data_IF_071043618932
#
_entry.id   IF_071043618932
#
_cell.length_a   1.000
_cell.length_b   1.000
_cell.length_c   1.000
_cell.angle_alpha   90.00
_cell.angle_beta   90.00
_cell.angle_gamma   90.00
#
_symmetry.space_group_name_H-M   'P 1'
#
loop_
_entity.id
_entity.type
_entity.pdbx_description
1 polymer ?
#
# COMPACT_ATOMS: atom_id res chain seq x y z
N UNK A 1 -1.87 -22.98 -15.50
CA UNK A 1 -1.08 -21.62 -14.35
C UNK A 1 0.28 -21.33 -14.75
N UNK A 2 0.37 -20.07 -15.11
CA UNK A 2 2.09 -19.78 -15.66
C UNK A 2 2.28 -19.94 -14.07
N UNK A 3 3.35 -20.75 -13.45
CA UNK A 3 4.33 -20.75 -12.56
C UNK A 3 5.03 -19.55 -12.78
N UNK A 4 4.95 -18.11 -12.20
CA UNK A 4 6.37 -17.79 -11.95
C UNK A 4 7.12 -18.38 -11.00
N UNK A 5 8.39 -18.19 -11.05
CA UNK A 5 9.45 -18.70 -10.57
C UNK A 5 9.41 -18.63 -9.20
N UNK A 6 9.28 -18.95 -7.87
CA UNK A 6 8.99 -18.24 -6.68
C UNK A 6 10.50 -16.83 -6.80
N UNK A 7 10.47 -16.16 -6.33
CA UNK A 7 11.15 -14.83 -6.09
C UNK A 7 11.81 -15.48 -4.96
N UNK A 8 13.14 -15.10 -4.63
CA UNK A 8 14.19 -15.38 -3.61
C UNK A 8 13.45 -15.44 -2.14
N UNK A 9 12.49 -14.72 -1.91
CA UNK A 9 12.00 -15.15 -0.60
C UNK A 9 10.41 -14.76 -0.91
N UNK A 10 9.86 -15.25 -0.24
CA UNK A 10 7.88 -15.38 0.27
C UNK A 10 7.64 -13.74 0.93
N UNK A 11 8.65 -13.58 1.81
CA UNK A 11 8.50 -12.37 2.37
C UNK A 11 9.08 -10.73 1.82
N UNK A 12 7.95 -10.65 1.03
CA UNK A 12 8.52 -9.66 -0.11
C UNK A 12 7.18 -8.25 0.03
N UNK A 13 8.07 -6.97 -0.32
CA UNK A 13 7.00 -6.34 -0.87
C UNK A 13 7.08 -6.00 -2.33
N UNK A 14 5.51 -5.82 -2.77
CA UNK A 14 5.87 -6.04 -4.28
C UNK A 14 6.32 -4.80 -4.71
N UNK A 15 6.87 -4.01 -4.73
CA UNK A 15 7.72 -3.01 -4.99
C UNK A 15 9.40 -3.08 -4.63
N UNK A 16 9.52 -3.56 -3.84
CA UNK A 16 10.82 -3.54 -2.98
C UNK A 16 11.54 -5.06 -3.67
N UNK A 17 11.45 -5.33 -4.67
CA UNK A 17 12.35 -6.56 -5.34
C UNK A 17 13.86 -6.79 -5.87
N UNK A 18 14.08 -5.76 -6.04
CA UNK A 18 15.28 -5.65 -6.52
C UNK A 18 16.88 -5.74 -5.93
N UNK A 19 17.15 -7.32 -5.16
CA UNK A 19 17.90 -7.77 -4.30
C UNK A 19 19.84 -7.74 -4.82
N UNK A 20 19.54 -7.38 -6.47
CA UNK A 20 20.61 -6.70 -6.70
C UNK A 20 21.09 -5.41 -6.70
N UNK A 21 20.62 -4.38 -6.16
CA UNK A 21 20.74 -2.95 -5.88
C UNK A 21 21.09 -3.15 -4.63
N UNK A 22 20.37 -4.11 -3.54
CA UNK A 22 20.06 -3.45 -1.57
C UNK A 22 21.51 -4.25 -1.49
N UNK A 23 22.35 -3.41 -0.30
CA UNK A 23 23.93 -3.92 0.51
C UNK A 23 23.52 -5.48 0.78
N UNK A 24 22.57 -5.69 1.57
CA UNK A 24 21.93 -6.64 2.04
C UNK A 24 21.63 -7.97 1.27
N UNK A 25 21.30 -7.63 0.07
CA UNK A 25 20.35 -8.12 -0.65
C UNK A 25 19.16 -8.76 -0.23
N UNK A 26 18.58 -10.21 -0.15
CA UNK A 26 17.58 -10.83 -0.05
C UNK A 26 17.25 -10.16 1.54
N UNK A 27 17.98 -9.30 2.14
CA UNK A 27 17.86 -9.68 3.68
C UNK A 27 16.95 -8.36 4.08
N UNK A 28 17.63 -7.09 2.62
CA UNK A 28 17.01 -5.59 2.83
C UNK A 28 15.51 -5.91 1.81
N UNK A 29 15.18 -7.33 1.54
CA UNK A 29 13.57 -7.19 1.00
C UNK A 29 12.82 -7.89 1.81
N UNK A 30 13.32 -8.43 3.12
CA UNK A 30 12.63 -9.29 3.96
C UNK A 30 12.49 -8.00 4.85
N UNK A 31 13.37 -7.00 4.84
CA UNK A 31 13.68 -5.92 6.23
C UNK A 31 12.42 -5.01 5.15
N UNK A 32 12.31 -4.97 4.22
CA UNK A 32 11.45 -3.89 4.01
C UNK A 32 9.57 -4.46 3.88
N UNK A 33 9.22 -5.85 3.70
CA UNK A 33 8.27 -6.99 3.90
C UNK A 33 7.69 -6.93 5.56
N UNK A 34 9.06 -6.80 6.38
CA UNK A 34 8.99 -6.80 7.88
C UNK A 34 8.54 -5.53 8.70
N UNK A 35 8.71 -4.46 7.95
CA UNK A 35 8.23 -2.95 8.11
C UNK A 35 6.87 -3.01 8.02
N UNK A 36 6.90 -3.02 6.70
CA UNK A 36 5.26 -3.53 6.11
C UNK A 36 4.13 -3.91 6.95
N UNK A 37 4.93 -5.03 7.78
CA UNK A 37 4.35 -6.07 8.55
C UNK A 37 4.10 -5.48 9.71
N UNK A 38 4.78 -4.54 10.52
CA UNK A 38 5.27 -4.15 11.67
C UNK A 38 4.27 -2.66 11.79
N UNK A 39 4.75 -1.55 11.11
CA UNK A 39 4.36 -0.46 11.30
C UNK A 39 3.22 0.09 9.92
N UNK A 40 2.73 -0.68 9.54
CA UNK A 40 1.62 -0.84 8.10
C UNK A 40 1.91 -0.38 6.62
N UNK A 41 3.02 -0.12 6.19
CA UNK A 41 4.26 0.14 5.18
C UNK A 41 5.17 0.33 5.36
N UNK A 42 5.96 0.66 4.54
CA UNK A 42 7.47 0.84 4.26
C UNK A 42 7.57 2.10 4.16
N UNK A 43 8.16 2.98 5.57
CA UNK A 43 9.01 4.22 5.73
C UNK A 43 9.21 5.22 4.80
N UNK A 44 8.40 5.99 4.24
CA UNK A 44 9.47 6.46 3.39
C UNK A 44 9.24 7.99 3.64
N UNK A 45 10.41 9.10 3.19
CA UNK A 45 10.25 10.39 3.96
C UNK A 45 10.40 11.31 2.27
N UNK A 46 9.78 12.32 2.33
CA UNK A 46 10.03 13.51 1.27
C UNK A 46 11.78 14.07 1.52
N UNK A 47 12.44 14.24 1.30
CA UNK A 47 14.25 14.46 0.62
C UNK A 47 14.00 15.91 0.15
N UNK A 48 12.90 16.34 -0.25
CA UNK A 48 13.25 18.02 -0.58
C UNK A 48 11.94 18.96 -0.21
N UNK A 49 12.05 19.16 1.30
CA UNK A 49 10.93 19.93 1.39
C UNK A 49 11.19 21.59 0.83
N UNK A 50 10.00 21.94 1.00
CA UNK A 50 10.21 23.75 0.62
C UNK A 50 11.29 24.52 1.31
N UNK A 51 11.28 24.01 2.91
CA UNK A 51 11.98 24.92 4.00
C UNK A 51 13.24 23.68 4.38
N UNK A 52 14.09 23.75 4.22
CA UNK A 52 15.29 22.89 4.87
C UNK A 52 15.32 22.58 6.55
N UNK A 53 14.81 23.47 7.20
CA UNK A 53 14.61 23.35 8.30
C UNK A 53 13.30 22.84 9.02
N UNK A 54 12.07 22.31 7.68
CA UNK A 54 11.18 21.68 8.16
C UNK A 54 11.64 20.03 8.29
N UNK A 55 10.68 19.69 9.55
CA UNK A 55 10.73 18.22 9.41
C UNK A 55 10.09 17.43 8.60
N UNK A 56 10.65 16.51 7.59
CA UNK A 56 10.15 15.87 6.46
C UNK A 56 8.89 15.08 7.53
N UNK A 57 7.71 15.05 6.43
CA UNK A 57 6.55 14.21 6.98
C UNK A 57 6.69 12.71 6.61
N UNK A 58 6.22 11.89 7.03
CA UNK A 58 6.46 10.65 7.35
C UNK A 58 5.22 10.10 6.54
N UNK A 59 6.06 9.46 5.55
CA UNK A 59 4.87 8.40 4.28
C UNK A 59 5.03 6.85 4.51
N UNK A 60 4.21 6.08 4.31
CA UNK A 60 4.04 5.03 4.19
C UNK A 60 3.62 4.01 3.06
N UNK A 61 4.52 3.23 2.51
CA UNK A 61 4.08 2.72 1.19
C UNK A 61 3.69 0.93 1.68
N UNK A 62 2.54 1.00 1.38
CA UNK A 62 2.09 -0.89 2.22
C UNK A 62 1.80 -1.79 0.94
N UNK A 63 1.94 -2.95 1.38
CA UNK A 63 1.39 -3.88 0.36
C UNK A 63 0.78 -4.96 0.88
N UNK A 64 -0.22 -4.92 2.18
CA UNK A 64 -0.93 -5.29 2.31
C UNK A 64 -2.42 -5.56 1.33
N UNK A 65 -3.17 -6.44 1.24
CA UNK A 65 -4.06 -6.52 0.94
C UNK A 65 -5.44 -5.55 1.31
N UNK A 66 -6.26 -4.77 0.83
CA UNK A 66 -7.23 -3.86 1.20
C UNK A 66 -6.57 -2.86 1.75
N UNK A 67 -5.18 -2.11 1.11
CA UNK A 67 -4.45 -0.98 1.38
C UNK A 67 -4.31 -0.55 -0.05
N UNK A 68 -3.94 0.46 -0.15
CA UNK A 68 -3.74 1.52 -1.60
C UNK A 68 -2.50 0.89 -2.08
N UNK A 69 -2.18 0.89 -2.97
CA UNK A 69 -0.84 0.92 -3.87
C UNK A 69 -0.03 1.71 -3.78
N UNK A 70 -0.40 3.36 -3.82
CA UNK A 70 0.37 4.49 -3.51
C UNK A 70 0.51 4.51 -2.18
N UNK A 71 1.91 5.47 -1.95
CA UNK A 71 2.45 5.96 -1.14
C UNK A 71 1.65 7.13 -0.71
N UNK A 72 1.79 7.58 0.54
CA UNK A 72 0.38 7.79 1.53
C UNK A 72 0.91 8.41 2.47
N UNK A 73 0.80 10.00 3.64
CA UNK A 73 1.36 10.79 3.70
C UNK A 73 0.51 9.89 5.07
N UNK A 74 0.99 10.24 6.11
CA UNK A 74 1.01 9.87 8.08
C UNK A 74 -0.17 10.97 8.00
N UNK A 75 -1.01 11.37 8.81
CA UNK A 75 -1.88 12.44 8.77
C UNK A 75 -1.04 12.53 10.45
N UNK A 76 -1.18 14.06 10.84
CA UNK A 76 -0.77 14.69 12.37
C UNK A 76 -0.76 13.87 13.60
N UNK A 77 -2.26 13.37 13.14
CA UNK A 77 -3.30 12.40 14.58
C UNK A 77 -2.49 10.92 14.59
N UNK A 78 -1.70 10.62 13.50
CA UNK A 78 -1.41 9.26 13.48
C UNK A 78 -0.03 9.57 13.77
N UNK A 79 0.67 10.21 13.16
CA UNK A 79 2.09 10.57 13.78
C UNK A 79 2.62 10.92 15.32
N UNK A 80 0.90 11.54 15.91
CA UNK A 80 1.11 11.93 17.42
C UNK A 80 1.12 10.80 17.84
N UNK A 81 0.01 9.85 17.57
CA UNK A 81 -0.15 8.37 17.93
C UNK A 81 0.84 7.40 18.49
N UNK A 82 1.98 7.75 17.18
CA UNK A 82 2.69 6.39 17.29
C UNK A 82 3.96 7.45 17.97
N UNK A 83 3.69 8.43 18.28
CA UNK A 83 5.26 9.08 19.12
C UNK A 83 4.53 9.13 20.83
N UNK A 84 3.45 9.45 21.04
CA UNK A 84 2.89 9.51 22.23
C UNK A 84 3.17 7.50 22.92
N UNK A 85 2.81 6.39 21.89
CA UNK A 85 2.62 5.46 22.04
C UNK A 85 4.46 4.47 22.35
N UNK A 86 5.21 5.69 21.70
CA UNK A 86 7.23 5.23 21.55
C UNK A 86 7.37 5.62 22.90
N UNK A 87 6.87 7.04 23.42
CA UNK A 87 7.28 7.44 24.08
C UNK A 87 6.71 7.58 25.79
N UNK A 88 5.72 6.46 25.43
CA UNK A 88 4.39 6.41 27.05
C UNK A 88 5.62 5.60 28.06
N UNK A 89 5.65 5.96 29.64
CA UNK A 89 5.98 5.59 30.62
C UNK A 89 4.99 4.44 31.10
N UNK A 90 5.68 2.95 31.08
CA UNK A 90 5.26 2.07 31.30
C UNK A 90 4.03 2.13 32.39
N UNK A 91 4.12 2.70 33.18
CA UNK A 91 2.81 3.35 34.28
C UNK A 91 1.37 3.11 33.75
N UNK A 92 1.24 3.63 32.46
CA UNK A 92 0.37 4.25 31.65
C UNK A 92 -0.15 3.71 30.26
N UNK A 93 -0.17 2.27 30.10
CA UNK A 93 -0.11 1.52 28.80
C UNK A 93 -1.36 2.06 27.64
N UNK A 94 -1.21 3.12 26.91
CA UNK A 94 -1.74 3.49 25.79
C UNK A 94 -2.10 2.46 24.59
N UNK A 95 -2.76 2.02 24.06
CA UNK A 95 -3.11 1.03 23.45
C UNK A 95 -2.06 1.47 21.89
N UNK A 96 -1.65 0.46 21.52
CA UNK A 96 -0.49 0.19 19.91
C UNK A 96 -1.54 0.97 19.00
N UNK A 97 -0.75 2.33 18.42
CA UNK A 97 -1.63 2.52 16.75
C UNK A 97 -0.67 1.40 15.90
N UNK A 98 0.04 0.72 16.17
CA UNK A 98 0.66 -0.31 14.92
C UNK A 98 -0.03 -1.38 14.92
N UNK A 99 -0.01 -2.47 13.64
CA UNK A 99 -0.25 -1.37 12.39
C UNK A 99 -0.63 -0.05 11.99
N UNK A 100 -0.03 0.83 11.81
CA UNK A 100 -1.39 2.32 11.47
C UNK A 100 -1.31 1.84 9.59
N UNK A 101 -2.99 1.99 9.42
CA UNK A 101 -3.14 1.75 8.69
C UNK A 101 -3.59 2.93 7.14
N UNK A 102 -3.59 2.71 6.56
CA UNK A 102 -4.00 4.26 5.65
C UNK A 102 -5.44 4.07 5.24
N UNK A 103 -6.43 5.08 5.31
CA UNK A 103 -7.59 4.70 5.44
C UNK A 103 -8.17 6.26 3.95
N UNK A 104 -9.41 6.52 4.12
CA UNK A 104 -9.85 7.42 2.77
C UNK A 104 -9.67 9.09 3.27
N UNK A 105 -8.70 9.16 4.86
CA UNK A 105 -8.84 10.43 4.88
C UNK A 105 -7.44 10.68 5.15
N UNK A 106 -6.32 9.71 4.60
CA UNK A 106 -4.83 10.07 4.18
C UNK A 106 -5.28 10.40 2.93
N UNK A 107 -5.38 11.81 2.09
CA UNK A 107 -5.28 12.47 0.94
C UNK A 107 -4.52 12.42 0.62
N UNK A 108 -3.09 13.15 1.28
CA UNK A 108 -1.61 13.22 0.41
C UNK A 108 -1.27 11.99 0.15
N UNK A 109 -1.77 11.64 -1.54
CA UNK A 109 -1.14 10.44 -1.89
C UNK A 109 -0.19 10.40 -3.18
N UNK A 110 0.95 9.76 -3.57
CA UNK A 110 1.86 9.94 -4.32
C UNK A 110 1.68 7.84 -5.15
N UNK A 111 1.74 8.11 -6.30
CA UNK A 111 2.08 6.71 -7.31
C UNK A 111 3.07 6.44 -6.67
N UNK A 112 3.55 5.16 -6.64
CA UNK A 112 5.07 4.46 -6.02
C UNK A 112 6.38 4.93 -7.25
N UNK A 113 5.68 4.63 -8.49
CA UNK A 113 6.75 5.44 -9.71
C UNK A 113 7.43 5.98 -9.52
N UNK A 114 6.37 7.09 -9.01
CA UNK A 114 6.53 8.84 -8.74
C UNK A 114 7.32 9.63 -7.77
N UNK A 115 6.69 8.42 -6.79
CA UNK A 115 7.25 8.78 -5.67
C UNK A 115 8.89 9.35 -5.10
N UNK A 116 9.91 8.00 -6.05
CA UNK A 116 10.99 8.56 -6.16
C UNK A 116 11.53 9.48 -7.10
N UNK A 117 10.79 9.14 -8.06
CA UNK A 117 11.52 9.99 -9.26
C UNK A 117 11.31 11.53 -9.72
N UNK A 118 9.84 11.72 -9.08
CA UNK A 118 9.41 12.87 -9.44
C UNK A 118 9.06 14.06 -8.38
N UNK A 119 8.82 13.17 -7.04
CA UNK A 119 8.33 13.96 -5.78
C UNK A 119 9.86 13.56 -4.74
N UNK A 120 10.41 13.12 -4.82
CA UNK A 120 12.08 13.03 -3.70
C UNK A 120 11.52 12.40 -2.73
N UNK A 121 10.16 11.21 -2.54
CA UNK A 121 9.67 10.83 -1.34
C UNK A 121 10.26 9.10 -1.47
N UNK A 122 11.90 8.96 -0.38
CA UNK A 122 12.45 7.77 -0.47
C UNK A 122 13.31 7.52 0.70
N UNK A 123 13.55 6.34 1.15
CA UNK A 123 14.58 6.63 2.31
C UNK A 123 15.71 6.40 2.32
N UNK A 124 16.18 5.46 0.76
CA UNK A 124 17.13 5.57 0.36
C UNK A 124 17.21 5.76 -1.35
N UNK A 125 18.32 6.63 -1.77
CA UNK A 125 18.17 6.89 -3.17
C UNK A 125 18.14 5.21 -3.99
N UNK A 126 18.69 4.40 -3.71
CA UNK A 126 18.65 3.09 -4.17
C UNK A 126 17.46 1.69 -4.18
N UNK A 127 16.47 2.30 -3.17
CA UNK A 127 15.36 1.55 -2.68
C UNK A 127 14.59 0.83 -3.52
N UNK A 128 14.73 1.29 -4.78
CA UNK A 128 13.36 1.39 -6.06
C UNK A 128 14.18 1.29 -7.76
N UNK A 129 14.13 0.15 -8.37
CA UNK A 129 14.09 0.48 -9.36
C UNK A 129 13.03 1.53 -9.98
N UNK A 130 13.59 2.82 -10.88
CA UNK A 130 12.51 3.42 -11.92
C UNK A 130 12.01 3.00 -12.93
N UNK A 131 10.96 2.82 -12.90
CA UNK A 131 10.22 2.43 -14.14
C UNK A 131 10.92 3.07 -15.30
N UNK A 132 10.50 2.06 -16.90
CA UNK A 132 11.34 2.33 -17.70
C UNK A 132 9.72 3.26 -18.54
N UNK A 133 10.14 3.57 -19.63
CA UNK A 133 9.06 4.16 -20.42
C UNK A 133 7.76 3.87 -20.41
N UNK A 134 8.23 2.39 -21.04
CA UNK A 134 7.27 1.17 -21.42
C UNK A 134 6.34 0.88 -20.14
N UNK A 135 6.98 0.50 -19.27
CA UNK A 135 6.25 0.38 -17.87
C UNK A 135 5.61 1.17 -17.00
N UNK A 136 5.92 2.78 -17.42
CA UNK A 136 5.33 3.58 -17.32
C UNK A 136 4.31 3.93 -17.45
N UNK A 137 3.92 3.72 -19.15
CA UNK A 137 2.78 3.93 -19.61
C UNK A 137 2.07 2.99 -19.58
N UNK A 138 2.20 1.58 -19.18
CA UNK A 138 1.17 0.48 -18.77
C UNK A 138 0.79 0.73 -17.35
N UNK A 139 1.72 1.46 -16.38
CA UNK A 139 1.30 1.97 -15.10
C UNK A 139 0.22 2.74 -15.49
N UNK A 140 0.15 3.90 -16.12
CA UNK A 140 -0.72 4.80 -16.36
C UNK A 140 -1.83 4.50 -17.26
N UNK A 141 -2.04 3.06 -17.64
CA UNK A 141 -3.35 2.65 -18.02
C UNK A 141 -3.98 1.71 -17.25
N UNK A 142 -3.62 1.74 -16.16
CA UNK A 142 -4.36 0.61 -15.00
C UNK A 142 -5.45 1.63 -14.47
N UNK A 143 -6.49 1.04 -14.64
CA UNK A 143 -7.97 1.47 -14.12
C UNK A 143 -7.42 2.41 -12.81
N UNK A 144 -8.28 3.11 -12.10
CA UNK A 144 -8.06 3.79 -11.24
C UNK A 144 -9.22 3.64 -10.40
N UNK A 145 -8.81 2.89 -8.94
CA UNK A 145 -10.17 2.62 -8.26
C UNK A 145 -10.09 3.63 -7.17
N UNK A 146 -11.30 3.99 -6.77
CA UNK A 146 -11.15 4.42 -5.49
C UNK A 146 -10.46 4.06 -4.32
N UNK A 147 -10.05 3.01 -3.94
CA UNK A 147 -9.22 3.03 -2.67
C UNK A 147 -8.00 3.31 -2.61
N UNK A 148 -7.44 3.77 -3.95
CA UNK A 148 -6.74 4.02 -4.52
C UNK A 148 -6.33 6.18 -4.88
N UNK A 149 -7.12 6.06 -5.61
CA UNK A 149 -7.66 7.82 -5.91
C UNK A 149 -8.77 7.93 -5.44
N UNK A 150 -8.56 8.21 -4.09
CA UNK A 150 -10.01 9.16 -3.48
C UNK A 150 -10.85 10.16 -4.28
N UNK A 151 -9.75 10.59 -4.86
CA UNK A 151 -10.28 12.30 -5.92
C UNK A 151 -10.56 11.78 -6.93
N UNK A 152 -10.63 11.01 -7.35
CA UNK A 152 -11.29 10.33 -8.55
C UNK A 152 -13.16 10.10 -8.19
N UNK A 153 -12.70 9.39 -7.04
CA UNK A 153 -14.38 9.13 -6.73
C UNK A 153 -14.89 10.27 -6.28
N UNK A 154 -14.69 10.97 -5.42
CA UNK A 154 -15.57 12.22 -5.07
C UNK A 154 -15.67 13.15 -6.41
N UNK A 155 -14.84 12.74 -7.25
CA UNK A 155 -14.83 14.15 -8.48
C UNK A 155 -16.40 13.28 -9.66
N UNK A 156 -16.24 11.48 -8.92
CA UNK A 156 -16.97 10.91 -10.06
C UNK A 156 -18.90 11.55 -9.14
N UNK A 157 -18.50 11.36 -7.96
CA UNK A 157 -19.84 11.42 -7.15
C UNK A 157 -20.50 13.15 -7.50
N UNK A 158 -19.93 13.90 -6.99
CA UNK A 158 -20.18 15.32 -7.50
C UNK A 158 -20.98 15.64 -8.98
N UNK A 159 -19.87 14.84 -10.16
CA UNK A 159 -20.50 14.74 -11.25
C UNK A 159 -21.97 14.33 -11.67
N UNK A 160 -22.22 12.86 -10.89
CA UNK A 160 -23.40 11.93 -10.82
C UNK A 160 -24.38 13.23 -10.33
N UNK A 161 -24.10 13.50 -8.93
CA UNK A 161 -24.88 14.48 -8.06
C UNK A 161 -25.39 15.50 -9.26
N UNK A 162 -24.59 16.22 -9.82
CA UNK A 162 -24.78 17.40 -10.77
C UNK A 162 -25.90 16.77 -12.03
N UNK A 163 -25.62 15.90 -11.97
CA UNK A 163 -26.59 14.87 -13.11
C UNK A 163 -27.79 14.44 -12.69
N UNK A 164 -27.98 14.31 -11.65
CA UNK A 164 -29.41 13.61 -11.34
C UNK A 164 -28.87 11.86 -11.40
N UNK A 165 -27.99 11.34 -11.26
CA UNK A 165 -27.69 9.99 -11.58
C UNK A 165 -26.99 9.33 -9.95
N UNK A 166 -27.74 8.53 -10.00
CA UNK A 166 -27.69 7.66 -9.09
C UNK A 166 -26.02 7.05 -8.39
N UNK A 167 -25.68 7.19 -7.18
CA UNK A 167 -24.77 6.73 -7.41
C UNK A 167 -24.45 4.97 -7.31
N UNK A 168 -23.37 4.82 -7.82
CA UNK A 168 -23.23 3.67 -7.85
C UNK A 168 -22.92 2.91 -6.64
N UNK A 169 -23.45 1.64 -6.29
CA UNK A 169 -23.33 1.01 -4.74
C UNK A 169 -21.78 0.35 -5.02
N UNK A 170 -21.17 0.61 -4.01
CA UNK A 170 -19.35 0.26 -3.50
C UNK A 170 -19.57 -1.31 -4.05
N UNK A 171 -19.12 -2.08 -5.16
CA UNK A 171 -18.89 -2.86 -5.05
C UNK A 171 -17.76 -3.81 -4.12
N UNK A 172 -18.04 -4.18 -2.74
CA UNK A 172 -16.89 -5.08 -2.18
C UNK A 172 -15.49 -5.62 -3.12
N UNK A 173 -14.83 -5.24 -2.69
CA UNK A 173 -13.35 -5.73 -3.53
C UNK A 173 -13.56 -7.47 -3.09
N UNK A 174 -13.68 -8.18 -4.06
CA UNK A 174 -13.50 -9.70 -4.17
C UNK A 174 -12.86 -10.51 -3.26
N UNK A 175 -13.46 -10.55 -2.02
CA UNK A 175 -12.53 -11.65 -1.09
C UNK A 175 -12.80 -13.06 -2.13
N UNK A 176 -11.87 -13.81 -1.96
CA UNK A 176 -11.52 -14.57 -2.50
C UNK A 176 -12.78 -15.43 -2.50
N UNK A 177 -13.48 -16.30 -3.61
CA UNK A 177 -14.60 -16.76 -3.54
C UNK A 177 -14.62 -17.67 -2.55
N UNK A 178 -16.13 -17.38 -1.89
CA UNK A 178 -16.40 -18.16 -0.39
C UNK A 178 -16.29 -19.68 -0.96
N UNK A 179 -15.35 -20.04 0.15
CA UNK A 179 -15.35 -21.32 0.22
C UNK A 179 -16.48 -22.14 0.09
N UNK A 180 -16.83 -23.29 -1.40
CA UNK A 180 -18.02 -23.49 -1.60
C UNK A 180 -18.21 -24.55 -0.36
N UNK A 181 -19.26 -24.62 0.27
CA UNK A 181 -19.81 -25.06 1.35
C UNK A 181 -19.65 -26.48 0.65
N UNK A 182 -18.49 -27.44 0.60
CA UNK A 182 -18.74 -28.37 0.75
C UNK A 182 -19.99 -29.63 0.89
N UNK A 183 -21.25 -29.49 0.33
CA UNK A 183 -22.20 -30.13 -0.18
C UNK A 183 -22.03 -31.57 -0.43
N UNK A 184 -21.85 -32.40 0.67
CA UNK A 184 -21.08 -33.43 0.24
C UNK A 184 -22.37 -34.37 0.05
N UNK A 185 -22.34 -34.90 -1.11
CA UNK A 185 -22.83 -36.11 -1.81
C UNK A 185 -22.38 -36.07 -3.39
N UNK A 186 -21.05 -37.10 -3.09
CA UNK A 186 -20.51 -37.67 -4.21
C UNK A 186 -21.05 -39.34 -4.30
N UNK A 187 -22.42 -39.73 -4.55
CA UNK A 187 -22.84 -40.98 -4.46
C UNK A 187 -21.65 -41.77 -5.77
N UNK A 188 -20.61 -42.27 -5.37
CA UNK A 188 -19.73 -43.44 -5.96
C UNK A 188 -20.34 -44.40 -5.64
N UNK A 189 -21.83 -44.96 -6.68
CA UNK A 189 -22.21 -46.67 -7.31
C UNK A 189 -22.92 -46.06 -8.38
N UNK A 190 -23.04 -47.28 -9.12
CA UNK A 190 -22.86 -47.44 -10.72
C UNK A 190 -22.25 -46.99 -11.91
N UNK A 191 -20.95 -47.34 -12.07
CA UNK A 191 -20.12 -48.34 -13.15
C UNK A 191 -19.52 -49.13 -13.16
N UNK A 192 -20.55 -50.66 -13.26
CA UNK A 192 -20.24 -51.62 -13.75
C UNK A 192 -19.65 -51.73 -15.32
#
# INVERSE_FOLDING_TARGET
>A
MARFPPGPTLFSHHDYLDDDIYPEGVTDMVGYWTEDRILGGVTVFDRRPENPDEIPNIYFHPCRKSQTIRVYQLRDEQQQALFDFLLQDESSPLPSPLPILGDKQNRIRVDAPRALTHHHIYRDIWERRPLTIIEMRIFDSRPKDEPDYPEVGDMIRRINAQGGIPLPQPRPRSLSPPMREDTGEKNYRDRD
#
